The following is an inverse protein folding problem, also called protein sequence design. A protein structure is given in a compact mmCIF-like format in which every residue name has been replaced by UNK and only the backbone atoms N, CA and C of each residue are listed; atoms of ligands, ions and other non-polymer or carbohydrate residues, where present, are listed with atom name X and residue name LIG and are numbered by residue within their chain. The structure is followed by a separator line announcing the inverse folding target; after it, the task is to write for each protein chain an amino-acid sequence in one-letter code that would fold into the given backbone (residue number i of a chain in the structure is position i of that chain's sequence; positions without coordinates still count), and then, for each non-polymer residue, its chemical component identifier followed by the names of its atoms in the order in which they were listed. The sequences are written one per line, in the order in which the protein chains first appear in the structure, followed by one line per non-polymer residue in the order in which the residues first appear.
data_IF_134959626589
#
_entry.id   IF_134959626589
#
_cell.length_a   1.000
_cell.length_b   1.000
_cell.length_c   1.000
_cell.angle_alpha   90.00
_cell.angle_beta   90.00
_cell.angle_gamma   90.00
#
_symmetry.space_group_name_H-M   'P 1'
#
loop_
_entity.id
_entity.type
_entity.pdbx_description
1 polymer ?
#
# COMPACT_ATOMS: atom_id res chain seq x y z
N UNK A 1 -11.24 -87.58 -79.74
CA UNK A 1 -9.99 -86.96 -79.25
C UNK A 1 -9.31 -85.55 -79.69
N UNK A 2 -9.34 -84.65 -78.95
CA UNK A 2 -8.21 -83.41 -78.69
C UNK A 2 -7.42 -83.23 -77.63
N UNK A 3 -6.28 -83.13 -77.80
CA UNK A 3 -5.57 -83.01 -76.95
C UNK A 3 -5.10 -81.41 -76.47
N UNK A 4 -5.50 -81.03 -75.01
CA UNK A 4 -4.91 -79.49 -74.55
C UNK A 4 -3.30 -79.72 -74.16
N UNK A 5 -2.46 -79.02 -74.24
CA UNK A 5 -1.12 -78.83 -74.25
C UNK A 5 -0.96 -78.58 -72.59
N UNK A 6 -0.22 -79.22 -71.74
CA UNK A 6 0.00 -79.50 -70.82
C UNK A 6 1.42 -78.42 -70.76
N UNK A 7 1.89 -77.40 -70.82
CA UNK A 7 2.50 -76.41 -70.72
C UNK A 7 2.29 -75.29 -70.26
N UNK A 8 1.51 -75.01 -69.60
CA UNK A 8 0.93 -73.35 -68.83
C UNK A 8 1.18 -73.76 -67.62
N UNK A 9 1.16 -75.01 -67.03
CA UNK A 9 1.36 -74.93 -65.41
C UNK A 9 2.40 -74.60 -64.47
N UNK A 10 3.59 -74.09 -65.42
CA UNK A 10 5.13 -73.94 -64.93
C UNK A 10 5.60 -72.34 -65.10
N UNK A 11 4.83 -71.62 -63.97
CA UNK A 11 5.28 -70.52 -63.98
C UNK A 11 4.35 -69.60 -62.76
N UNK A 12 4.69 -70.25 -61.58
CA UNK A 12 3.62 -69.43 -60.51
C UNK A 12 4.68 -68.59 -59.75
N UNK A 13 6.59 -68.38 -60.13
CA UNK A 13 7.06 -67.52 -59.04
C UNK A 13 7.08 -66.42 -59.69
N UNK A 14 6.81 -65.77 -60.68
CA UNK A 14 6.29 -64.11 -60.99
C UNK A 14 4.88 -63.98 -60.36
N UNK A 15 3.74 -64.90 -59.82
CA UNK A 15 2.76 -63.92 -59.42
C UNK A 15 3.14 -64.20 -57.74
N UNK A 16 4.00 -64.98 -57.38
CA UNK A 16 4.43 -65.12 -55.74
C UNK A 16 4.83 -64.10 -55.44
N UNK A 17 6.41 -63.81 -56.08
CA UNK A 17 7.26 -62.45 -56.04
C UNK A 17 6.28 -61.39 -56.19
N UNK A 18 5.56 -60.86 -56.87
CA UNK A 18 4.33 -59.79 -56.92
C UNK A 18 3.54 -59.23 -55.82
N UNK A 19 2.84 -60.65 -55.30
CA UNK A 19 2.39 -60.81 -54.18
C UNK A 19 3.04 -60.35 -52.72
N UNK A 20 3.90 -60.99 -52.38
CA UNK A 20 5.18 -60.91 -51.10
C UNK A 20 5.65 -59.58 -51.69
N UNK A 21 5.80 -59.01 -52.49
CA UNK A 21 6.30 -57.38 -52.93
C UNK A 21 4.82 -56.45 -52.43
N UNK A 22 4.27 -56.93 -52.77
CA UNK A 22 2.98 -55.89 -52.58
C UNK A 22 2.36 -55.83 -50.77
N UNK A 23 2.70 -57.26 -50.65
CA UNK A 23 2.85 -57.47 -48.99
C UNK A 23 3.51 -56.50 -48.02
N UNK A 24 4.71 -56.67 -48.76
CA UNK A 24 6.16 -55.88 -47.83
C UNK A 24 5.64 -54.65 -48.12
N UNK A 25 5.09 -53.82 -49.11
CA UNK A 25 5.20 -52.71 -49.34
C UNK A 25 4.17 -52.08 -48.81
N UNK A 26 2.85 -52.95 -48.47
CA UNK A 26 1.63 -52.18 -47.46
C UNK A 26 2.09 -52.28 -46.07
N UNK A 27 2.99 -53.56 -45.57
CA UNK A 27 3.44 -53.08 -44.24
C UNK A 27 4.04 -52.05 -43.84
N UNK A 28 5.22 -51.77 -44.35
CA UNK A 28 6.38 -50.70 -44.83
C UNK A 28 5.29 -49.66 -44.67
N UNK A 29 4.52 -49.13 -45.32
CA UNK A 29 3.66 -48.31 -45.65
C UNK A 29 2.71 -48.16 -44.19
N UNK A 30 2.42 -49.34 -43.48
CA UNK A 30 1.61 -49.04 -42.31
C UNK A 30 2.07 -48.33 -41.26
N UNK A 31 4.11 -49.60 -41.33
CA UNK A 31 4.51 -48.73 -40.18
C UNK A 31 5.11 -47.08 -40.38
N UNK A 32 5.53 -46.65 -41.38
CA UNK A 32 5.81 -45.14 -41.51
C UNK A 32 4.47 -44.37 -40.97
N UNK A 33 3.81 -44.73 -41.28
CA UNK A 33 1.94 -44.37 -40.91
C UNK A 33 1.78 -43.68 -39.64
N UNK A 34 1.92 -44.97 -39.06
CA UNK A 34 2.00 -45.10 -37.38
C UNK A 34 3.10 -45.09 -36.65
N UNK A 35 4.06 -44.43 -37.16
CA UNK A 35 5.25 -43.73 -36.56
C UNK A 35 5.17 -42.21 -36.56
N UNK A 36 4.79 -41.23 -37.21
CA UNK A 36 4.85 -40.13 -36.96
C UNK A 36 3.54 -39.41 -36.57
N UNK A 37 2.70 -40.24 -36.27
CA UNK A 37 1.42 -39.88 -35.41
C UNK A 37 1.65 -40.04 -34.14
N UNK A 38 2.62 -41.35 -33.50
CA UNK A 38 3.07 -41.09 -31.99
C UNK A 38 4.12 -40.10 -31.96
N UNK A 39 4.82 -39.53 -33.06
CA UNK A 39 5.64 -38.52 -32.24
C UNK A 39 5.11 -37.34 -32.32
N UNK A 40 3.61 -36.61 -33.15
CA UNK A 40 3.19 -36.19 -33.15
C UNK A 40 2.50 -35.99 -31.64
N UNK A 41 2.09 -36.86 -31.19
CA UNK A 41 1.41 -37.15 -29.83
C UNK A 41 2.68 -36.82 -28.91
N UNK A 42 3.76 -37.19 -28.84
CA UNK A 42 4.45 -37.35 -27.62
C UNK A 42 4.80 -35.52 -27.72
N UNK A 43 5.10 -35.47 -28.77
CA UNK A 43 5.81 -33.81 -28.84
C UNK A 43 4.27 -33.07 -28.63
N UNK A 44 3.05 -33.16 -28.94
CA UNK A 44 2.14 -31.97 -27.67
C UNK A 44 1.80 -32.47 -26.51
N UNK A 45 2.36 -33.68 -26.47
CA UNK A 45 2.20 -33.97 -24.96
C UNK A 45 2.91 -33.30 -23.98
N UNK A 46 4.53 -33.71 -24.77
CA UNK A 46 5.28 -32.73 -23.93
C UNK A 46 5.14 -31.21 -23.96
N UNK A 47 4.47 -30.45 -24.96
CA UNK A 47 4.28 -29.03 -24.68
C UNK A 47 3.15 -29.43 -23.48
N UNK A 48 2.28 -29.59 -23.39
CA UNK A 48 1.52 -29.35 -23.06
C UNK A 48 1.82 -29.86 -21.72
N UNK A 49 2.29 -30.90 -21.08
CA UNK A 49 3.22 -31.05 -20.02
C UNK A 49 3.98 -30.07 -19.42
N UNK A 50 4.89 -29.40 -20.06
CA UNK A 50 5.98 -27.41 -19.88
C UNK A 50 4.42 -26.56 -19.45
N UNK A 51 3.70 -26.92 -20.45
CA UNK A 51 2.62 -26.13 -20.04
C UNK A 51 2.05 -25.98 -19.39
N UNK A 52 1.01 -27.06 -18.52
CA UNK A 52 0.66 -27.80 -17.24
C UNK A 52 1.69 -27.45 -16.26
N UNK A 53 3.23 -27.29 -16.17
CA UNK A 53 3.90 -27.04 -15.86
C UNK A 53 4.38 -25.90 -14.85
N UNK A 54 4.34 -25.11 -16.02
CA UNK A 54 4.53 -23.50 -16.32
C UNK A 54 3.01 -23.20 -15.16
N UNK A 55 2.22 -23.67 -15.76
CA UNK A 55 0.55 -23.08 -14.83
C UNK A 55 0.66 -23.09 -13.32
N UNK A 56 0.63 -24.70 -12.93
CA UNK A 56 0.90 -24.52 -11.86
C UNK A 56 2.12 -24.08 -11.10
N UNK A 57 3.12 -23.97 -11.75
CA UNK A 57 4.16 -23.15 -11.33
C UNK A 57 3.89 -21.35 -10.77
N UNK A 58 3.39 -20.94 -11.72
CA UNK A 58 2.12 -19.81 -11.76
C UNK A 58 1.69 -19.75 -10.53
N UNK A 59 0.53 -20.50 -10.63
CA UNK A 59 -0.30 -20.61 -9.66
C UNK A 59 -0.13 -20.90 -7.90
N UNK A 60 1.16 -21.49 -7.75
CA UNK A 60 1.97 -22.05 -6.53
C UNK A 60 2.64 -20.65 -6.61
N UNK A 61 3.20 -19.74 -7.61
CA UNK A 61 4.29 -18.54 -6.92
C UNK A 61 3.13 -17.72 -6.44
N UNK A 62 2.02 -17.39 -7.14
CA UNK A 62 0.68 -16.05 -7.32
C UNK A 62 -0.06 -17.01 -5.57
N UNK A 63 -0.01 -18.00 -5.53
CA UNK A 63 -0.44 -18.23 -4.46
C UNK A 63 0.29 -18.30 -3.36
N UNK A 64 1.35 -18.37 -2.90
CA UNK A 64 2.36 -18.09 -1.95
C UNK A 64 2.54 -16.65 -2.00
N UNK A 65 2.50 -15.92 -3.17
CA UNK A 65 2.58 -14.33 -3.01
C UNK A 65 1.29 -13.37 -2.37
N UNK A 66 0.21 -14.25 -2.48
CA UNK A 66 -0.77 -14.12 -2.26
C UNK A 66 -1.27 -14.38 -0.67
N UNK A 67 -0.98 -15.76 -0.51
CA UNK A 67 -1.01 -16.09 1.51
C UNK A 67 0.12 -15.17 2.28
N UNK A 68 1.05 -14.22 1.25
CA UNK A 68 1.94 -13.05 2.32
C UNK A 68 1.62 -12.03 2.61
N UNK A 69 0.63 -11.48 1.31
CA UNK A 69 -0.05 -10.32 2.13
C UNK A 69 -1.22 -10.23 2.81
N UNK A 70 -0.68 -9.32 4.05
CA UNK A 70 -1.98 -9.17 5.44
C UNK A 70 -3.51 -8.58 4.84
N UNK A 71 -4.30 -9.05 5.46
CA UNK A 71 -6.04 -8.14 4.98
C UNK A 71 -5.13 -6.98 5.33
N UNK A 72 -6.31 -6.00 4.27
CA UNK A 72 -6.40 -4.56 4.55
C UNK A 72 -7.63 -4.48 6.13
N UNK A 73 -7.39 -3.26 7.16
CA UNK A 73 -8.36 -3.31 8.03
C UNK A 73 -7.73 -4.72 8.95
N UNK A 74 -6.46 -5.15 9.12
CA UNK A 74 -6.41 -6.03 9.97
C UNK A 74 -6.49 -5.81 11.27
N UNK A 75 -7.78 -6.38 11.81
CA UNK A 75 -8.34 -6.17 12.97
C UNK A 75 -7.28 -6.82 14.28
N UNK A 76 -6.34 -7.61 14.29
CA UNK A 76 -5.94 -8.14 14.87
C UNK A 76 -4.93 -7.00 15.46
N UNK A 77 -4.17 -6.33 14.41
CA UNK A 77 -3.62 -5.36 14.68
C UNK A 77 -3.83 -4.22 15.10
N UNK A 78 -5.27 -4.03 14.87
CA UNK A 78 -5.99 -3.01 16.12
C UNK A 78 -6.60 -3.17 17.36
N UNK A 79 -6.68 -4.61 17.41
CA UNK A 79 -6.53 -5.37 18.96
C UNK A 79 -5.52 -4.87 19.71
N UNK A 80 -4.11 -5.28 19.02
CA UNK A 80 -2.98 -5.44 19.76
C UNK A 80 -2.38 -3.79 19.61
N UNK A 81 -3.09 -2.85 19.36
CA UNK A 81 -2.61 -1.35 19.53
C UNK A 81 -3.61 -0.78 20.74
N UNK A 82 -4.71 -1.41 20.93
CA UNK A 82 -5.66 -1.07 21.62
C UNK A 82 -5.42 -1.43 23.19
N UNK A 83 -5.14 -2.74 23.26
CA UNK A 83 -4.37 -3.55 24.00
C UNK A 83 -3.90 -3.09 24.42
N UNK A 84 -2.32 -2.93 24.00
CA UNK A 84 -1.39 -1.87 24.21
C UNK A 84 -1.75 -0.18 25.44
N UNK A 85 -2.53 0.18 24.32
CA UNK A 85 -2.72 1.94 25.05
C UNK A 85 -3.54 1.38 26.29
N UNK A 86 -4.71 0.68 26.25
CA UNK A 86 -5.12 0.19 27.49
C UNK A 86 -4.20 0.07 28.34
N UNK A 87 -2.86 -0.87 28.40
CA UNK A 87 -2.37 -1.09 29.66
C UNK A 87 -0.98 0.10 30.13
N UNK A 88 -0.89 1.09 29.24
CA UNK A 88 0.02 1.96 29.29
C UNK A 88 -0.54 2.93 29.70
N UNK A 89 -2.20 3.58 29.48
CA UNK A 89 -2.87 4.57 29.33
C UNK A 89 -3.97 4.01 30.52
N UNK A 90 -4.94 2.82 30.40
CA UNK A 90 -5.22 2.19 31.27
C UNK A 90 -6.74 2.43 30.21
N UNK A 91 -7.88 1.51 30.86
CA UNK A 91 -9.08 1.51 30.26
C UNK A 91 -10.09 1.99 29.87
N UNK A 92 -10.02 3.71 30.82
CA UNK A 92 -11.21 4.55 30.40
C UNK A 92 -10.81 5.35 29.50
N UNK A 93 -9.80 5.32 28.80
CA UNK A 93 -9.38 6.51 27.89
C UNK A 93 -10.13 6.04 26.51
N UNK A 94 -10.50 7.44 26.05
CA UNK A 94 -11.02 7.00 23.79
C UNK A 94 -9.63 6.56 23.15
N UNK A 95 -9.64 5.23 22.50
CA UNK A 95 -8.88 4.68 21.77
C UNK A 95 -8.55 5.74 20.52
N UNK A 96 -8.92 5.98 20.21
CA UNK A 96 -8.82 7.08 19.15
C UNK A 96 -7.22 7.88 18.83
N UNK A 97 -6.54 7.87 19.80
CA UNK A 97 -4.71 7.62 19.18
C UNK A 97 -4.62 6.38 18.67
N UNK A 98 -4.79 5.02 19.18
CA UNK A 98 -4.29 3.94 18.51
C UNK A 98 -5.09 3.93 17.46
N UNK A 99 -6.28 4.23 17.67
CA UNK A 99 -7.06 3.76 15.80
C UNK A 99 -6.73 4.60 15.21
N UNK A 100 -6.53 6.39 15.23
CA UNK A 100 -6.05 7.09 13.89
C UNK A 100 -4.46 6.47 13.45
N UNK A 101 -3.66 6.36 14.46
CA UNK A 101 -2.59 5.91 14.28
C UNK A 101 -2.35 3.77 13.15
N UNK A 102 -3.41 3.38 13.52
CA UNK A 102 -3.34 1.80 12.95
C UNK A 102 -4.49 2.62 11.60
N UNK A 103 -5.13 3.55 11.20
CA UNK A 103 -5.48 3.90 10.23
C UNK A 103 -4.76 4.58 9.12
N UNK A 104 -3.46 5.30 9.73
CA UNK A 104 -2.40 5.54 9.21
C UNK A 104 -1.39 4.56 7.95
N UNK A 105 -1.74 3.46 9.12
CA UNK A 105 -1.06 2.39 8.37
C UNK A 105 -1.38 1.42 7.95
N UNK A 106 -2.71 1.80 7.91
CA UNK A 106 -4.22 0.71 7.06
C UNK A 106 -4.04 1.55 5.51
N UNK A 107 -4.55 2.91 5.71
CA UNK A 107 -4.60 3.73 4.45
C UNK A 107 -3.02 3.66 3.83
N UNK A 108 -1.85 4.02 4.31
CA UNK A 108 -0.67 4.08 3.47
C UNK A 108 -0.63 2.53 2.51
N UNK A 109 -0.47 1.33 3.14
CA UNK A 109 -0.52 0.19 3.01
C UNK A 109 -1.40 -0.21 1.57
N UNK A 110 -2.76 0.48 1.86
CA UNK A 110 -3.92 -0.31 0.41
C UNK A 110 -3.66 0.73 -0.57
N UNK A 111 -3.28 2.10 0.11
CA UNK A 111 -2.76 2.65 -1.07
C UNK A 111 -1.73 2.45 -2.05
N UNK A 112 -0.55 2.13 -1.25
CA UNK A 112 0.30 1.74 -2.11
C UNK A 112 0.17 0.48 -2.65
N UNK A 113 -0.51 -0.69 -2.44
CA UNK A 113 -1.12 -1.71 -3.22
C UNK A 113 -1.79 -1.36 -4.55
N UNK A 114 -2.68 -0.14 -4.31
CA UNK A 114 -3.39 0.15 -5.54
C UNK A 114 -2.16 1.29 -6.43
N UNK A 115 -1.42 1.11 -6.46
CA UNK A 115 -0.33 1.69 -7.07
C UNK A 115 0.65 0.57 -7.41
N UNK A 116 0.27 -0.37 -7.38
CA UNK A 116 1.09 -1.41 -7.78
C UNK A 116 2.45 -1.70 -6.70
N UNK A 117 2.72 -0.95 -5.74
CA UNK A 117 3.70 -1.30 -5.24
C UNK A 117 3.76 -2.46 -3.62
N UNK A 118 4.90 -3.33 -3.77
CA UNK A 118 5.06 -3.99 -3.15
C UNK A 118 6.30 -4.88 -2.83
N UNK A 119 6.52 -4.71 -1.46
CA UNK A 119 7.85 -5.26 -0.95
C UNK A 119 8.43 -6.34 -1.11
N UNK A 120 9.40 -6.67 -1.60
CA UNK A 120 10.52 -7.33 -1.84
C UNK A 120 10.83 -8.38 -0.44
N UNK A 121 10.94 -9.64 -0.23
CA UNK A 121 10.96 -10.08 0.72
C UNK A 121 12.08 -9.87 1.60
N UNK A 122 13.37 -9.46 0.77
CA UNK A 122 14.58 -8.55 1.88
C UNK A 122 13.95 -7.10 2.30
N UNK A 123 13.33 -6.26 1.92
CA UNK A 123 12.66 -5.25 2.64
C UNK A 123 11.71 -5.85 3.82
N UNK A 124 10.89 -6.96 3.75
CA UNK A 124 9.86 -7.05 4.60
C UNK A 124 10.76 -7.54 5.60
N UNK A 125 12.01 -8.64 5.84
CA UNK A 125 12.95 -9.19 6.26
C UNK A 125 13.50 -8.28 7.61
N UNK A 126 14.28 -7.17 6.26
CA UNK A 126 14.46 -5.87 7.39
C UNK A 126 13.89 -5.28 8.45
N UNK A 127 12.68 -5.09 7.59
CA UNK A 127 11.49 -4.28 8.17
C UNK A 127 11.17 -5.03 9.68
N UNK A 128 11.29 -6.91 9.10
CA UNK A 128 10.88 -7.30 10.61
C UNK A 128 11.44 -7.59 12.09
N UNK A 129 13.04 -6.58 11.38
CA UNK A 129 14.14 -6.76 12.61
C UNK A 129 14.06 -5.30 12.99
N UNK A 130 13.65 -4.27 12.42
CA UNK A 130 13.58 -3.25 12.69
C UNK A 130 12.00 -3.14 13.67
N UNK A 131 10.86 -4.10 13.15
CA UNK A 131 9.83 -4.28 14.06
C UNK A 131 9.92 -4.33 15.10
N UNK A 132 10.72 -5.84 15.45
CA UNK A 132 11.29 -6.19 16.59
C UNK A 132 12.38 -6.29 17.26
N UNK A 133 13.08 -5.27 16.99
CA UNK A 133 13.57 -4.62 17.78
C UNK A 133 12.73 -3.18 18.45
N UNK A 134 11.85 -2.58 18.04
CA UNK A 134 11.02 -1.86 18.48
C UNK A 134 10.35 -2.25 19.42
N UNK A 135 9.87 -3.91 19.36
CA UNK A 135 9.27 -4.32 20.36
C UNK A 135 9.78 -4.76 21.69
N UNK A 136 10.98 -5.10 21.58
CA UNK A 136 12.31 -5.50 22.24
C UNK A 136 12.50 -4.10 23.32
N UNK A 137 12.57 -2.80 22.99
CA UNK A 137 13.24 -2.05 23.82
C UNK A 137 12.27 -0.49 23.44
N UNK A 138 10.95 -0.97 23.17
CA UNK A 138 9.65 0.00 23.34
C UNK A 138 9.09 0.47 24.49
N UNK A 139 8.10 0.84 24.59
CA UNK A 139 7.52 1.49 26.10
C UNK A 139 7.05 0.40 26.29
N UNK A 140 6.26 -0.69 25.64
CA UNK A 140 5.65 -1.99 25.98
C UNK A 140 6.39 -2.97 25.62
N UNK A 141 7.45 -3.75 26.94
CA UNK A 141 8.58 -4.94 25.82
C UNK A 141 7.71 -6.23 25.09
N UNK A 142 8.43 -6.50 24.23
CA UNK A 142 7.96 -7.85 24.07
C UNK A 142 7.53 -8.85 25.11
N UNK A 143 8.08 -8.91 26.11
CA UNK A 143 7.73 -10.21 27.33
C UNK A 143 6.65 -9.87 27.67
N UNK A 144 6.00 -8.44 28.01
CA UNK A 144 4.86 -7.75 28.90
C UNK A 144 3.99 -8.27 27.74
N UNK A 145 3.99 -7.78 25.97
CA UNK A 145 2.95 -8.20 25.03
C UNK A 145 2.78 -10.04 24.73
N UNK A 146 3.72 -10.87 25.02
CA UNK A 146 3.49 -12.21 25.10
C UNK A 146 2.38 -12.44 25.89
N UNK A 147 3.26 -11.50 27.68
CA UNK A 147 2.58 -12.35 28.79
C UNK A 147 0.46 -12.00 28.63
N UNK A 148 0.57 -10.85 28.10
CA UNK A 148 -0.85 -10.02 27.82
C UNK A 148 -1.74 -10.86 27.60
N UNK A 149 -1.08 -11.01 25.70
CA UNK A 149 -1.60 -11.91 24.64
C UNK A 149 -1.74 -13.72 25.20
N UNK A 150 -1.15 -13.86 25.77
CA UNK A 150 -0.70 -15.11 26.00
C UNK A 150 -0.20 -16.23 24.93
N UNK A 151 0.85 -16.08 24.67
CA UNK A 151 1.01 -16.28 23.30
C UNK A 151 2.72 -16.71 23.54
N UNK A 152 3.50 -17.37 22.83
CA UNK A 152 4.49 -17.71 22.38
C UNK A 152 5.47 -16.39 21.52
N UNK A 153 6.57 -16.65 21.87
CA UNK A 153 7.11 -15.18 21.04
C UNK A 153 7.03 -15.95 18.97
N UNK A 154 7.17 -17.24 18.98
CA UNK A 154 7.08 -17.70 17.25
C UNK A 154 5.33 -17.20 17.01
N UNK A 155 4.13 -17.54 17.66
CA UNK A 155 3.04 -17.15 17.46
C UNK A 155 2.75 -15.33 17.09
N UNK A 156 3.48 -14.69 18.02
CA UNK A 156 3.76 -13.43 18.32
C UNK A 156 4.15 -13.01 16.25
N UNK A 157 5.11 -13.29 16.38
CA UNK A 157 5.82 -13.37 14.87
C UNK A 157 5.27 -13.39 14.05
N UNK A 158 4.48 -14.48 13.78
CA UNK A 158 3.53 -15.12 12.90
C UNK A 158 2.37 -14.28 12.60
N UNK A 159 1.73 -13.66 13.57
CA UNK A 159 0.19 -12.99 14.07
C UNK A 159 0.66 -11.81 13.59
N UNK A 160 1.57 -10.96 13.89
CA UNK A 160 1.64 -9.22 14.52
C UNK A 160 2.55 -9.06 13.40
N UNK A 161 3.93 -9.59 14.10
CA UNK A 161 5.21 -8.69 13.27
C UNK A 161 5.67 -9.23 12.24
N UNK A 162 5.40 -10.00 11.19
CA UNK A 162 5.07 -10.09 10.20
C UNK A 162 4.50 -9.28 9.15
N UNK A 163 2.85 -9.22 9.80
CA UNK A 163 1.88 -8.02 8.87
C UNK A 163 2.34 -7.16 9.25
N UNK A 164 2.56 -6.54 10.21
CA UNK A 164 3.36 -5.38 10.38
C UNK A 164 4.39 -4.84 9.84
N UNK A 165 5.26 -5.81 9.60
CA UNK A 165 6.73 -5.53 8.77
C UNK A 165 6.48 -5.59 7.32
N UNK A 166 5.80 -6.04 7.29
CA UNK A 166 4.70 -6.00 5.46
C UNK A 166 4.13 -4.98 4.88
N UNK A 167 3.32 -4.37 6.18
CA UNK A 167 2.46 -3.09 5.71
C UNK A 167 3.34 -1.86 6.06
N UNK A 168 4.69 -2.11 6.84
CA UNK A 168 5.78 -0.92 7.21
C UNK A 168 6.55 -0.57 6.12
N UNK A 169 7.12 -1.80 5.79
CA UNK A 169 7.98 -2.26 3.94
C UNK A 169 7.21 -1.64 2.60
N UNK A 170 5.73 -1.70 3.29
CA UNK A 170 5.06 -1.27 2.03
C UNK A 170 4.54 0.35 1.56
N UNK A 171 4.64 0.77 2.93
CA UNK A 171 4.25 1.92 3.11
C UNK A 171 5.35 2.73 3.32
N UNK A 172 6.80 2.22 3.17
CA UNK A 172 8.00 2.93 3.15
C UNK A 172 8.32 3.04 1.76
N UNK A 173 7.76 2.06 0.53
CA UNK A 173 7.61 2.41 -0.90
C UNK A 173 7.03 3.19 -1.20
N UNK A 174 5.76 3.42 -0.70
CA UNK A 174 4.69 4.44 -0.85
C UNK A 174 5.47 5.90 -0.83
N UNK A 175 6.45 6.02 0.43
CA UNK A 175 6.88 7.45 0.77
C UNK A 175 8.40 7.60 -0.05
N UNK A 176 8.52 6.37 -0.55
CA UNK A 176 9.64 6.59 -1.46
C UNK A 176 9.08 7.23 -3.03
N UNK A 177 8.56 6.52 -3.58
CA UNK A 177 8.15 6.61 -4.79
C UNK A 177 7.22 8.31 -5.01
N UNK A 178 6.40 8.56 -4.13
CA UNK A 178 6.41 10.00 -3.92
C UNK A 178 7.25 11.09 -3.54
N UNK A 179 8.99 11.00 -3.37
CA UNK A 179 9.59 11.87 -3.51
C UNK A 179 9.96 12.32 -5.26
N UNK A 180 9.61 11.99 -6.19
CA UNK A 180 9.34 12.49 -7.07
C UNK A 180 8.38 12.98 -8.04
N UNK A 181 7.04 13.47 -7.23
CA UNK A 181 5.96 14.34 -7.45
C UNK A 181 6.15 15.20 -6.77
N UNK A 182 6.85 15.53 -5.53
CA UNK A 182 6.99 16.63 -5.04
C UNK A 182 8.53 16.64 -4.31
N UNK A 183 9.23 17.40 -5.75
CA UNK A 183 10.89 17.58 -5.32
C UNK A 183 11.27 18.45 -4.98
N UNK A 184 10.81 19.31 -4.51
CA UNK A 184 10.85 20.77 -3.92
C UNK A 184 10.20 20.82 -2.80
N UNK A 185 9.32 19.73 -1.71
CA UNK A 185 8.40 19.70 -0.71
C UNK A 185 9.75 19.02 0.50
N UNK A 186 9.38 19.91 1.68
CA UNK A 186 10.01 19.19 2.31
C UNK A 186 9.11 17.84 2.99
N UNK A 187 9.90 16.92 3.75
CA UNK A 187 9.35 15.27 3.92
C UNK A 187 8.18 15.47 4.46
N UNK A 188 8.10 16.44 6.03
CA UNK A 188 6.63 16.68 6.76
C UNK A 188 5.82 17.03 5.89
N UNK A 189 5.87 17.60 5.03
CA UNK A 189 4.69 18.35 3.94
C UNK A 189 4.26 17.12 2.73
N UNK A 190 5.11 16.41 2.17
CA UNK A 190 5.12 15.43 1.29
C UNK A 190 4.25 14.15 1.81
N UNK A 191 4.88 13.95 3.11
CA UNK A 191 4.33 13.16 4.22
C UNK A 191 3.15 12.93 4.42
N UNK A 192 2.08 14.19 4.62
CA UNK A 192 1.18 14.82 5.06
C UNK A 192 -0.12 14.30 4.03
N UNK A 193 0.66 15.18 2.67
CA UNK A 193 -0.24 15.13 1.20
C UNK A 193 -0.76 13.86 0.79
N UNK A 194 0.09 13.01 0.90
CA UNK A 194 0.31 11.64 0.84
C UNK A 194 -0.83 10.79 1.50
N UNK A 195 -0.59 10.97 2.76
CA UNK A 195 -1.73 10.34 3.94
C UNK A 195 -2.75 11.04 3.99
N UNK A 196 -3.36 11.68 3.05
CA UNK A 196 -4.48 12.58 2.54
C UNK A 196 -5.10 11.79 1.46
N UNK A 197 -4.04 11.30 0.56
CA UNK A 197 -4.73 10.83 -0.49
C UNK A 197 -4.94 9.39 -0.08
N UNK A 198 -4.06 8.52 0.97
CA UNK A 198 -4.20 7.20 1.48
C UNK A 198 -5.22 6.97 2.26
N UNK A 199 -5.62 8.39 2.98
CA UNK A 199 -6.44 8.12 3.88
C UNK A 199 -8.36 8.56 2.90
N UNK A 200 -8.04 9.13 1.94
CA UNK A 200 -9.00 9.55 0.99
C UNK A 200 -9.76 7.83 -0.19
N UNK A 201 -8.77 7.42 -0.03
CA UNK A 201 -8.45 5.94 -0.89
C UNK A 201 -9.30 4.95 0.36
N UNK A 202 -8.84 4.96 1.42
CA UNK A 202 -9.17 3.85 2.36
C UNK A 202 -10.96 4.40 2.57
N UNK A 203 -10.77 5.53 2.79
CA UNK A 203 -11.93 5.76 3.05
C UNK A 203 -13.41 5.73 1.93
N UNK A 204 -13.07 5.86 0.80
CA UNK A 204 -13.37 5.72 -0.57
C UNK A 204 -13.72 3.97 -0.69
N UNK A 205 -13.02 3.60 -0.36
CA UNK A 205 -12.95 2.14 -0.38
C UNK A 205 -13.24 0.77 0.36
N UNK A 206 -13.25 1.37 1.74
CA UNK A 206 -13.82 0.18 2.57
C UNK A 206 -14.91 1.06 3.74
N UNK A 207 -15.13 2.03 3.40
CA UNK A 207 -16.00 2.83 4.23
C UNK A 207 -16.95 1.88 5.00
N UNK A 208 -17.29 0.91 5.10
CA UNK A 208 -18.75 -0.26 5.28
C UNK A 208 -17.46 -0.91 6.28
N UNK A 209 -16.50 -1.45 6.39
CA UNK A 209 -15.81 -1.98 7.32
C UNK A 209 -14.62 -0.91 8.32
N UNK A 210 -14.51 0.25 7.95
CA UNK A 210 -13.94 1.31 8.93
C UNK A 210 -15.22 1.57 9.61
N UNK A 211 -16.55 1.71 9.39
CA UNK A 211 -17.71 2.27 10.06
C UNK A 211 -18.26 0.84 11.03
N UNK A 212 -18.04 -0.52 10.61
CA UNK A 212 -17.87 -1.56 11.26
C UNK A 212 -17.30 -1.66 13.08
N UNK A 213 -15.82 -1.59 12.40
CA UNK A 213 -14.88 -1.35 13.40
C UNK A 213 -15.02 -0.19 14.35
N UNK A 214 -15.39 1.10 13.76
CA UNK A 214 -15.60 2.05 14.53
C UNK A 214 -16.94 2.07 15.36
N UNK A 215 -17.52 1.30 15.23
CA UNK A 215 -19.01 0.82 15.89
C UNK A 215 -18.80 -0.13 16.74
N UNK A 216 -18.01 -1.36 16.58
CA UNK A 216 -17.30 -2.35 17.48
C UNK A 216 -16.72 -2.08 18.62
N UNK A 217 -15.75 -1.12 18.59
CA UNK A 217 -15.39 -0.44 19.53
C UNK A 217 -15.39 0.90 20.23
N UNK A 218 -16.50 1.33 19.94
CA UNK A 218 -17.42 2.50 20.26
C UNK A 218 -16.41 3.75 20.16
N UNK A 219 -15.67 4.15 18.89
CA UNK A 219 -14.83 4.76 18.39
C UNK A 219 -16.18 6.08 17.91
N UNK A 220 -15.79 6.78 18.38
CA UNK A 220 -16.57 8.39 17.68
C UNK A 220 -16.07 9.07 16.65
N UNK A 221 -17.12 8.79 15.43
CA UNK A 221 -16.34 9.55 14.20
C UNK A 221 -16.27 11.09 13.84
N UNK A 222 -16.53 11.33 14.87
CA UNK A 222 -16.04 12.98 15.19
C UNK A 222 -16.28 13.15 16.57
N UNK A 223 -14.71 14.03 16.84
CA UNK A 223 -14.60 14.86 18.33
C UNK A 223 -15.17 15.74 18.75
N UNK A 224 -15.26 16.59 19.21
CA UNK A 224 -15.23 17.82 19.49
C UNK A 224 -14.49 18.90 19.29
N UNK A 225 -13.53 18.77 18.62
CA UNK A 225 -12.75 19.55 18.28
C UNK A 225 -13.00 21.10 18.22
N UNK A 226 -12.28 22.11 19.42
CA UNK A 226 -12.39 23.56 19.23
C UNK A 226 -11.84 23.80 18.10
N UNK A 227 -12.83 24.83 17.19
CA UNK A 227 -12.54 25.31 15.99
C UNK A 227 -12.07 26.88 17.00
N UNK A 228 -10.89 27.01 16.32
CA UNK A 228 -9.83 28.17 16.34
C UNK A 228 -9.88 29.51 15.33
N UNK A 229 -9.74 30.34 15.74
CA UNK A 229 -9.74 31.32 14.04
C UNK A 229 -8.22 32.13 14.70
N UNK A 230 -7.36 31.98 13.95
CA UNK A 230 -6.17 33.68 13.48
C UNK A 230 -6.20 34.47 12.42
N UNK A 231 -6.18 35.75 12.73
CA UNK A 231 -6.57 36.86 11.76
C UNK A 231 -5.34 37.37 12.20
N UNK A 232 -4.74 38.12 10.94
CA UNK A 232 -3.40 38.72 10.59
C UNK A 232 -3.42 38.70 9.18
N UNK A 233 -1.84 39.33 8.84
CA UNK A 233 -1.00 39.43 7.78
C UNK A 233 -0.23 38.40 7.31
N UNK A 234 -0.59 38.01 5.87
CA UNK A 234 0.52 37.03 5.50
C UNK A 234 2.05 37.90 5.31
N UNK A 235 3.26 37.31 6.04
CA UNK A 235 4.01 37.91 5.70
C UNK A 235 5.36 37.00 4.92
N UNK A 236 5.52 35.90 4.91
CA UNK A 236 6.09 35.35 3.85
C UNK A 236 5.00 34.32 3.01
N UNK A 237 5.59 33.53 2.05
CA UNK A 237 5.47 32.93 1.11
C UNK A 237 5.92 31.60 0.42
N UNK A 238 5.34 30.19 1.12
CA UNK A 238 6.55 29.16 -0.07
C UNK A 238 5.43 28.12 -0.62
N UNK A 239 6.13 27.61 -1.13
CA UNK A 239 5.69 26.63 -2.22
C UNK A 239 4.23 25.68 -1.35
N UNK A 240 4.36 25.52 -0.23
CA UNK A 240 3.29 24.79 0.72
C UNK A 240 3.11 25.34 1.86
N UNK A 241 3.36 26.43 2.54
CA UNK A 241 3.05 27.17 3.63
C UNK A 241 2.91 28.65 3.46
N UNK A 242 2.33 29.37 4.29
CA UNK A 242 2.32 30.67 4.30
C UNK A 242 2.37 31.24 6.01
N UNK A 243 3.28 32.59 6.45
CA UNK A 243 3.42 32.78 7.59
C UNK A 243 2.38 33.77 7.83
N UNK A 244 1.28 33.57 8.87
CA UNK A 244 0.33 34.80 9.37
C UNK A 244 1.22 35.13 10.69
N UNK A 245 0.87 36.73 10.96
CA UNK A 245 1.45 36.95 11.59
C UNK A 245 0.59 38.23 12.41
N UNK A 246 0.06 38.16 13.47
CA UNK A 246 -1.18 39.26 13.95
C UNK A 246 -1.04 40.43 14.06
N UNK A 247 -1.47 41.40 13.81
CA UNK A 247 -1.25 42.95 14.41
C UNK A 247 -0.46 43.27 13.01
N UNK A 248 0.57 42.56 12.26
CA UNK A 248 1.37 43.14 11.53
C UNK A 248 0.45 43.53 10.24
N UNK A 249 0.79 44.91 9.69
CA UNK A 249 0.76 45.96 9.41
C UNK A 249 1.38 46.11 7.64
N UNK A 250 0.81 46.56 6.47
CA UNK A 250 1.24 46.96 5.63
C UNK A 250 3.09 47.61 5.92
N UNK A 251 3.24 48.32 6.46
CA UNK A 251 4.35 49.55 6.62
C UNK A 251 5.10 48.64 7.29
N UNK A 252 5.11 47.42 8.39
CA UNK A 252 6.10 46.44 8.51
C UNK A 252 6.92 45.60 7.67
N UNK A 253 5.79 45.08 6.74
CA UNK A 253 6.22 44.32 5.41
C UNK A 253 6.85 44.99 4.63
N UNK A 254 7.25 46.42 4.69
CA UNK A 254 7.88 47.61 3.93
C UNK A 254 9.29 47.84 4.41
N UNK A 255 9.48 47.64 5.84
CA UNK A 255 10.44 48.08 6.44
C UNK A 255 10.83 47.40 6.90
N UNK A 256 10.30 46.13 7.49
CA UNK A 256 11.54 45.52 8.31
C UNK A 256 11.23 43.65 7.32
N UNK A 257 12.47 43.05 7.52
CA UNK A 257 12.88 41.64 7.63
C UNK A 257 11.58 40.08 8.13
N UNK A 258 11.04 39.38 7.29
CA UNK A 258 10.47 38.16 8.18
C UNK A 258 10.22 37.90 9.56
N UNK A 259 11.73 38.02 9.75
CA UNK A 259 12.24 37.46 11.44
C UNK A 259 12.15 38.85 12.65
N UNK A 260 12.40 40.05 11.63
CA UNK A 260 12.47 40.84 12.41
C UNK A 260 10.60 41.32 12.75
N UNK A 261 9.73 41.17 11.55
CA UNK A 261 8.51 41.11 12.20
C UNK A 261 7.80 40.07 13.18
N UNK A 262 8.29 39.35 12.96
CA UNK A 262 8.21 38.02 14.06
C UNK A 262 8.54 38.21 15.25
N UNK A 263 9.83 38.84 15.38
CA UNK A 263 10.02 39.12 16.58
C UNK A 263 9.49 40.10 17.27
N UNK A 264 9.23 41.12 16.53
CA UNK A 264 7.86 42.52 16.90
C UNK A 264 7.46 42.52 17.83
N UNK A 265 6.43 41.48 17.01
CA UNK A 265 4.72 40.91 16.86
C UNK A 265 4.72 39.86 17.99
N UNK A 266 5.77 39.06 18.61
CA UNK A 266 6.30 38.03 19.32
C UNK A 266 4.97 36.57 19.12
N UNK A 267 4.95 36.74 17.87
CA UNK A 267 3.56 35.55 17.50
C UNK A 267 4.11 35.58 14.96
N UNK A 268 3.75 34.21 15.14
CA UNK A 268 3.89 34.16 13.92
C UNK A 268 3.57 32.73 13.77
N UNK A 269 2.61 31.81 12.93
CA UNK A 269 2.16 30.74 12.85
C UNK A 269 2.27 30.50 11.29
N UNK A 270 2.98 29.23 11.09
CA UNK A 270 3.02 28.72 9.96
C UNK A 270 1.74 27.91 9.55
N UNK A 271 1.09 28.33 8.28
CA UNK A 271 -0.14 27.69 7.73
C UNK A 271 0.17 27.22 6.88
N UNK A 272 -0.37 26.02 6.68
CA UNK A 272 -0.39 25.24 5.51
C UNK A 272 -1.11 25.82 3.71
N UNK A 273 -0.31 26.22 3.18
CA UNK A 273 -1.45 26.49 1.91
C UNK A 273 -2.83 25.65 1.42
N UNK A 274 -2.94 24.24 2.08
CA UNK A 274 -4.44 23.33 1.47
C UNK A 274 -5.62 24.15 1.42
N UNK A 275 -5.90 24.29 0.56
CA UNK A 275 -7.38 24.77 0.48
C UNK A 275 -7.35 26.26 0.85
N UNK A 276 -6.10 26.98 0.53
CA UNK A 276 -6.02 28.69 0.38
C UNK A 276 -6.49 29.01 -0.74
N UNK A 277 -7.38 30.09 -0.48
CA UNK A 277 -7.29 31.13 -2.10
C UNK A 277 -6.63 30.40 -2.90
N UNK A 278 -6.78 30.42 -3.81
CA UNK A 278 -5.80 30.80 -5.29
C UNK A 278 -5.04 31.99 -5.74
N UNK A 279 -5.19 32.78 -4.95
CA UNK A 279 -4.85 34.15 -4.92
C UNK A 279 -4.05 34.71 -3.77
N UNK A 280 -3.74 33.98 -3.07
CA UNK A 280 -3.18 34.41 -1.47
C UNK A 280 -2.02 35.15 -2.06
N UNK A 281 -1.75 35.84 -1.55
CA UNK A 281 -0.35 36.74 -1.70
C UNK A 281 0.39 37.20 -0.55
N UNK A 282 2.00 37.76 -0.45
CA UNK A 282 2.35 38.31 0.57
C UNK A 282 1.59 39.72 1.20
N UNK A 283 1.60 40.34 2.08
CA UNK A 283 0.50 41.43 2.37
C UNK A 283 -1.04 41.08 2.57
N UNK A 284 -1.82 40.25 2.09
CA UNK A 284 -2.73 39.82 2.35
C UNK A 284 -3.20 39.48 3.90
N UNK A 285 -4.23 40.01 4.41
CA UNK A 285 -5.15 39.93 5.79
C UNK A 285 -6.05 38.87 5.38
N UNK A 286 -5.87 37.68 6.32
CA UNK A 286 -6.29 36.53 6.71
C UNK A 286 -7.05 36.30 7.66
N UNK A 287 -8.09 35.38 7.40
CA UNK A 287 -8.55 34.63 8.63
C UNK A 287 -8.04 33.03 8.21
N UNK A 288 -7.58 32.23 9.39
CA UNK A 288 -7.18 30.95 9.30
C UNK A 288 -8.13 30.27 10.41
N UNK A 289 -8.98 29.39 9.73
CA UNK A 289 -9.69 28.34 10.85
C UNK A 289 -9.10 27.17 11.31
N UNK A 290 -8.90 26.59 12.40
CA UNK A 290 -8.12 25.57 12.21
C UNK A 290 -8.44 24.62 13.78
N UNK A 291 -8.40 23.58 13.87
CA UNK A 291 -9.11 22.89 14.76
C UNK A 291 -7.79 22.53 15.86
N UNK A 292 -7.82 22.44 17.41
CA UNK A 292 -6.93 22.24 17.83
C UNK A 292 -7.36 21.45 19.40
N UNK A 293 -6.59 20.24 19.42
CA UNK A 293 -7.00 19.27 20.45
C UNK A 293 -6.80 20.14 21.72
N UNK A 294 -8.55 20.23 22.48
CA UNK A 294 -8.24 21.01 24.15
C UNK A 294 -7.30 20.65 24.68
N UNK A 295 -7.03 21.68 25.09
CA UNK A 295 -4.99 21.73 26.00
C UNK A 295 -4.24 21.19 25.60
N UNK A 296 -3.47 21.17 24.34
CA UNK A 296 -2.18 20.88 24.20
C UNK A 296 -1.55 22.60 23.95
N UNK A 297 -0.42 22.50 24.29
CA UNK A 297 0.74 23.48 24.56
C UNK A 297 0.82 23.92 23.11
N UNK A 298 1.02 25.27 22.93
CA UNK A 298 1.18 26.42 21.49
C UNK A 298 2.14 25.95 20.91
N UNK A 299 1.85 25.17 19.97
CA UNK A 299 2.78 24.86 19.19
C UNK A 299 2.84 26.30 18.42
N UNK A 300 3.99 26.47 17.62
CA UNK A 300 4.14 27.65 16.47
C UNK A 300 3.82 27.64 15.29
N UNK A 301 3.44 25.79 14.76
CA UNK A 301 2.84 25.11 13.39
C UNK A 301 1.64 24.68 13.78
N UNK A 302 1.07 24.78 12.62
CA UNK A 302 -0.73 24.36 13.04
C UNK A 302 -0.34 23.56 11.44
N UNK A 303 -0.33 22.02 12.54
CA UNK A 303 -0.44 20.59 11.17
C UNK A 303 -1.58 21.06 10.28
N UNK A 304 -1.24 20.52 8.96
CA UNK A 304 -2.09 20.77 7.45
C UNK A 304 -3.72 20.32 8.14
N UNK A 305 -3.77 18.75 8.39
CA UNK A 305 -5.20 18.14 8.60
C UNK A 305 -5.87 19.23 9.45
N UNK A 306 -5.50 20.03 10.58
CA UNK A 306 -6.32 20.61 11.64
C UNK A 306 -6.55 22.25 11.01
N UNK A 307 -6.37 22.85 9.67
CA UNK A 307 -6.40 23.83 8.74
C UNK A 307 -8.09 23.14 8.31
N UNK A 308 -9.08 24.56 8.90
CA UNK A 308 -10.68 24.09 8.51
C UNK A 308 -10.86 25.05 6.98
N UNK A 309 -10.10 26.05 6.83
CA UNK A 309 -10.55 27.32 6.08
C UNK A 309 -9.61 28.19 5.96
N UNK A 310 -9.69 29.07 4.78
CA UNK A 310 -8.76 30.23 4.99
C UNK A 310 -9.64 31.59 3.97
N UNK A 311 -9.74 32.84 4.37
CA UNK A 311 -10.30 33.70 4.02
C UNK A 311 -9.57 34.58 3.49
N UNK A 312 -9.32 35.21 2.95
CA UNK A 312 -8.79 36.55 2.59
C UNK A 312 -10.10 37.93 3.34
N UNK A 313 -9.51 38.46 3.89
CA UNK A 313 -10.26 39.40 4.66
C UNK A 313 -10.19 40.46 3.84
N UNK A 314 -10.72 41.57 3.39
CA UNK A 314 -10.78 42.67 2.77
C UNK A 314 -10.60 44.04 4.34
N UNK A 315 -9.30 44.94 4.00
CA UNK A 315 -9.14 45.54 5.02
C UNK A 315 -10.60 46.87 5.05
N UNK A 316 -10.55 46.99 6.42
CA UNK A 316 -11.59 47.99 6.55
C UNK A 316 -11.60 49.19 6.43
#
# INVERSE_FOLDING_TARGET
MSKVDIRVLRNLSDSKKRVITNVMQHLEQRHEKKSSKRWQYRVLTMILSVCIGLFIYHQYKDAQQASMIPPVLDEQMLELALQSDAKMNGKNRLYRYSFDSFLMVESAFVYAQSQGLAPTQSQIAKKLEEVMDSFHYGELTLSERLSMLQMSEEAFIESYAKPIAYKAATGDLLWDATKADYPHTSDQVRMWFVEQEAMAYLEQHYHRELASLREKYKIPEKFGQATYTRSGMVVALKEYEFLVVSGASASDLAKLSVDEIVQKHTNGTWFPLVKAPKKLSVGDQVEVQYRKAIGGDAQSFIEFKDTIGIKIVEEY
#
